data_IF_947728131672
#
_entry.id   IF_947728131672
#
_cell.length_a   1.000
_cell.length_b   1.000
_cell.length_c   1.000
_cell.angle_alpha   90.00
_cell.angle_beta   90.00
_cell.angle_gamma   90.00
#
_symmetry.space_group_name_H-M   'P 1'
#
loop_
_entity.id
_entity.type
_entity.pdbx_description
1 polymer ?
#
# COMPACT_ATOMS: atom_id res chain seq x y z
N UNK A 1 12.41 20.25 35.38
CA UNK A 1 11.89 19.47 34.48
C UNK A 1 12.57 19.12 33.45
N UNK A 2 12.82 17.89 32.68
CA UNK A 2 13.76 17.28 32.29
C UNK A 2 13.44 17.85 30.87
N UNK A 3 14.10 18.62 30.17
CA UNK A 3 14.55 18.71 28.54
C UNK A 3 13.88 17.36 27.90
N UNK A 4 12.84 17.14 27.78
CA UNK A 4 12.49 16.02 26.57
C UNK A 4 13.31 16.08 25.49
N UNK A 5 14.08 15.74 24.90
CA UNK A 5 14.41 15.51 23.66
C UNK A 5 13.36 14.61 23.04
N UNK A 6 13.01 15.45 22.20
CA UNK A 6 12.02 14.63 21.17
C UNK A 6 12.36 13.84 20.33
N UNK A 7 12.99 12.47 20.87
CA UNK A 7 13.25 11.33 19.64
C UNK A 7 12.73 11.27 19.06
N UNK A 8 13.39 11.18 17.30
CA UNK A 8 12.20 10.37 16.01
C UNK A 8 12.30 9.15 16.37
N UNK A 9 10.82 8.60 16.16
CA UNK A 9 10.37 7.25 16.16
C UNK A 9 9.93 6.81 14.70
N UNK A 10 10.08 5.85 14.03
CA UNK A 10 11.08 4.86 14.46
C UNK A 10 12.30 5.46 13.25
N UNK A 11 13.53 5.11 13.97
CA UNK A 11 14.63 5.06 13.11
C UNK A 11 15.04 4.16 12.36
N UNK A 12 16.08 3.96 11.25
CA UNK A 12 15.97 2.50 10.60
C UNK A 12 16.20 1.55 11.23
N UNK A 13 16.99 0.93 12.34
CA UNK A 13 16.82 -0.29 13.01
C UNK A 13 15.72 -0.17 13.98
N UNK A 14 14.74 0.68 14.25
CA UNK A 14 13.55 1.26 14.82
C UNK A 14 12.36 0.34 13.44
N UNK A 15 12.72 0.30 12.75
CA UNK A 15 11.65 -0.12 11.41
C UNK A 15 11.82 -1.62 11.53
N UNK A 16 13.30 -1.82 10.61
CA UNK A 16 13.66 -2.86 10.90
C UNK A 16 12.70 -4.04 12.36
N UNK A 17 12.90 -3.47 13.68
CA UNK A 17 11.95 -4.17 14.35
C UNK A 17 10.25 -4.33 13.85
N UNK A 18 9.81 -3.51 13.81
CA UNK A 18 8.47 -2.80 12.88
C UNK A 18 8.36 -4.02 12.24
N UNK A 19 9.20 -4.54 11.49
CA UNK A 19 8.83 -5.43 10.33
C UNK A 19 8.96 -6.75 11.08
N UNK A 20 9.78 -6.77 11.90
CA UNK A 20 10.07 -7.86 12.67
C UNK A 20 9.15 -8.85 13.39
N UNK A 21 8.09 -7.55 13.78
CA UNK A 21 6.91 -7.91 14.40
C UNK A 21 5.65 -7.87 13.44
N UNK A 22 5.48 -7.48 12.34
CA UNK A 22 4.93 -7.41 11.67
C UNK A 22 4.74 -9.56 11.29
N UNK A 23 6.14 -9.56 10.78
CA UNK A 23 6.22 -11.16 10.12
C UNK A 23 5.86 -12.28 11.39
N UNK A 24 6.65 -11.73 12.34
CA UNK A 24 6.28 -12.79 13.32
C UNK A 24 4.40 -13.00 13.02
N UNK A 25 3.72 -11.82 13.75
CA UNK A 25 2.45 -11.90 14.03
C UNK A 25 1.80 -12.40 12.75
N UNK A 26 1.74 -12.05 11.03
CA UNK A 26 1.88 -13.07 10.43
C UNK A 26 1.68 -14.41 10.27
N UNK A 27 2.96 -15.03 10.81
CA UNK A 27 3.14 -16.58 11.36
C UNK A 27 2.40 -16.66 12.58
N UNK A 28 2.31 -15.95 13.91
CA UNK A 28 1.93 -16.04 14.73
C UNK A 28 0.36 -16.63 14.75
N UNK A 29 -0.23 -15.47 14.00
CA UNK A 29 -1.75 -15.49 14.46
C UNK A 29 -2.40 -16.57 13.21
N UNK A 30 -1.33 -16.74 11.99
CA UNK A 30 -2.26 -17.84 10.96
C UNK A 30 -2.74 -19.09 11.39
N UNK A 31 -2.46 -20.17 12.45
CA UNK A 31 -3.09 -20.81 13.09
C UNK A 31 -4.75 -20.26 13.26
N UNK A 32 -5.38 -19.53 13.41
CA UNK A 32 -6.67 -19.26 13.78
C UNK A 32 -7.66 -19.40 12.44
N UNK A 33 -6.86 -19.64 10.75
CA UNK A 33 -7.46 -20.14 10.12
C UNK A 33 -8.28 -20.89 9.94
N UNK A 34 -7.05 -22.12 10.17
CA UNK A 34 -7.84 -23.51 10.70
C UNK A 34 -8.81 -23.76 11.87
N UNK A 35 -8.47 -23.03 12.81
CA UNK A 35 -9.56 -22.58 14.34
C UNK A 35 -10.58 -22.29 13.67
N UNK A 36 -10.89 -21.39 13.10
CA UNK A 36 -12.38 -21.18 12.70
C UNK A 36 -12.54 -21.92 11.54
N UNK A 37 -12.21 -22.89 10.71
CA UNK A 37 -12.15 -23.75 9.66
C UNK A 37 -13.95 -24.70 10.41
N UNK A 38 -14.88 -24.45 9.33
CA UNK A 38 -15.85 -24.81 9.69
C UNK A 38 -17.23 -24.18 10.99
N UNK A 39 -16.41 -23.53 11.50
CA UNK A 39 -17.09 -22.52 12.08
C UNK A 39 -17.82 -21.26 11.49
N UNK A 40 -16.98 -20.27 10.80
CA UNK A 40 -17.54 -19.45 9.90
C UNK A 40 -17.13 -19.67 8.74
N UNK A 41 -17.40 -19.16 7.40
CA UNK A 41 -17.19 -19.10 6.37
C UNK A 41 -15.60 -18.73 5.91
N UNK A 42 -14.80 -19.30 4.97
CA UNK A 42 -13.40 -19.01 5.23
C UNK A 42 -12.95 -17.49 5.12
N UNK A 43 -13.52 -16.83 4.57
CA UNK A 43 -13.29 -15.25 4.04
C UNK A 43 -13.83 -14.32 5.07
N UNK A 44 -14.78 -14.94 5.99
CA UNK A 44 -14.42 -14.34 7.64
C UNK A 44 -12.98 -15.17 8.45
N UNK A 45 -12.95 -15.77 8.47
CA UNK A 45 -11.70 -16.43 9.00
C UNK A 45 -10.49 -15.82 8.30
N UNK A 46 -10.24 -15.44 7.71
CA UNK A 46 -9.31 -14.77 7.36
C UNK A 46 -9.34 -13.36 6.95
N UNK A 47 -10.33 -12.98 7.36
CA UNK A 47 -10.55 -11.49 7.65
C UNK A 47 -10.23 -10.86 8.90
N UNK A 48 -10.45 -12.29 9.99
CA UNK A 48 -10.32 -12.20 11.17
C UNK A 48 -8.72 -12.63 11.38
N UNK A 49 -7.82 -13.40 10.85
CA UNK A 49 -7.09 -13.34 10.63
C UNK A 49 -5.69 -12.62 10.37
N UNK A 50 -6.60 -11.71 9.18
CA UNK A 50 -5.53 -10.04 8.73
C UNK A 50 -6.22 -9.08 9.75
N UNK A 51 -6.97 -8.99 10.44
CA UNK A 51 -7.22 -7.80 11.36
C UNK A 51 -6.78 -8.51 12.81
N UNK A 52 -6.04 -9.48 12.86
CA UNK A 52 -5.33 -10.18 13.87
C UNK A 52 -3.28 -9.40 13.56
N UNK A 53 -3.27 -10.35 12.39
CA UNK A 53 -2.38 -10.11 12.15
C UNK A 53 -1.02 -8.59 11.71
N UNK A 54 -2.31 -7.85 11.52
CA UNK A 54 -1.63 -6.27 10.73
C UNK A 54 -2.41 -5.41 12.14
N UNK A 55 -3.83 -5.82 12.46
CA UNK A 55 -3.98 -4.73 13.86
C UNK A 55 -3.15 -4.71 15.05
N UNK A 56 -2.80 -5.84 15.61
CA UNK A 56 -2.15 -6.08 17.06
C UNK A 56 -1.01 -4.97 16.57
N UNK A 57 0.12 -5.74 15.27
CA UNK A 57 1.25 -4.82 15.60
C UNK A 57 1.37 -3.41 15.31
N UNK A 58 -0.29 -3.46 14.38
CA UNK A 58 -0.26 -1.80 14.56
C UNK A 58 -0.60 -1.11 15.97
N UNK A 59 -1.30 -1.77 16.51
CA UNK A 59 -1.64 -1.14 18.28
C UNK A 59 -0.69 -1.35 19.03
N UNK A 60 0.59 -1.94 18.89
CA UNK A 60 1.71 -2.35 19.51
C UNK A 60 2.45 -1.34 19.15
N UNK A 61 3.00 -0.87 17.47
CA UNK A 61 3.50 -0.53 17.58
C UNK A 61 3.37 1.62 17.73
N UNK A 62 2.15 1.80 17.82
CA UNK A 62 1.43 2.91 17.90
C UNK A 62 1.38 3.04 19.28
N UNK A 63 1.79 2.32 20.02
CA UNK A 63 1.77 2.64 21.59
C UNK A 63 2.91 2.81 21.76
N UNK A 64 4.39 1.95 21.15
CA UNK A 64 5.20 2.34 21.44
C UNK A 64 5.98 3.85 20.71
N UNK A 65 5.64 4.37 19.40
CA UNK A 65 5.38 5.62 18.63
C UNK A 65 5.13 6.33 20.02
N UNK A 66 3.50 6.28 20.89
CA UNK A 66 2.99 7.55 21.67
C UNK A 66 3.98 7.21 22.67
N UNK A 67 4.50 6.28 23.27
CA UNK A 67 4.95 5.99 24.25
C UNK A 67 6.65 7.30 24.51
N UNK A 68 7.42 6.88 23.10
CA UNK A 68 8.45 7.33 22.98
C UNK A 68 8.51 8.95 22.55
N UNK A 69 7.57 8.95 21.71
CA UNK A 69 7.41 10.38 21.13
C UNK A 69 6.15 11.59 21.78
N UNK A 70 5.44 10.97 22.54
CA UNK A 70 4.20 12.03 22.77
C UNK A 70 3.84 11.72 21.67
N UNK A 71 3.81 11.62 20.89
CA UNK A 71 2.22 11.83 19.37
C UNK A 71 1.52 10.12 19.17
N UNK A 72 0.58 10.54 19.34
CA UNK A 72 -0.77 9.50 19.09
C UNK A 72 -1.51 10.17 17.43
N UNK A 73 -1.11 10.90 16.95
CA UNK A 73 -1.47 11.69 15.84
C UNK A 73 -1.03 10.66 14.63
N UNK A 74 -2.42 11.08 13.59
CA UNK A 74 -2.35 11.05 12.38
C UNK A 74 -2.73 11.84 11.76
N UNK A 75 -1.97 12.40 10.53
CA UNK A 75 -2.24 14.06 10.12
C UNK A 75 -3.71 13.25 8.87
N UNK A 76 -5.20 13.66 8.69
CA UNK A 76 -6.09 13.49 8.05
C UNK A 76 -6.19 15.16 7.59
N UNK A 77 -6.51 15.36 6.46
CA UNK A 77 -6.78 16.55 5.58
C UNK A 77 -7.51 16.26 4.53
N UNK A 78 -9.08 16.85 4.26
CA UNK A 78 -9.54 17.22 2.69
C UNK A 78 -8.72 17.44 2.14
N UNK A 79 -8.49 17.07 0.97
CA UNK A 79 -7.87 17.86 -0.43
C UNK A 79 -9.25 17.86 -1.27
N UNK A 80 -9.11 19.06 -2.04
CA UNK A 80 -9.69 19.15 -3.54
C UNK A 80 -9.84 18.22 -3.98
N UNK A 81 -11.23 18.11 -5.04
CA UNK A 81 -11.51 16.64 -5.81
C UNK A 81 -10.53 16.57 -6.30
N UNK A 82 -9.94 17.81 -7.40
CA UNK A 82 -8.77 17.44 -8.44
C UNK A 82 -7.54 16.68 -8.06
N UNK A 83 -7.05 17.18 -6.89
CA UNK A 83 -5.66 16.56 -6.13
C UNK A 83 -6.17 15.22 -5.54
N UNK A 84 -7.24 14.21 -5.12
CA UNK A 84 -7.56 13.07 -4.93
C UNK A 84 -7.98 12.45 -6.67
N UNK A 85 -8.48 13.16 -7.24
CA UNK A 85 -8.54 12.86 -8.40
C UNK A 85 -7.52 12.76 -9.32
N UNK A 86 -6.05 13.23 -9.36
CA UNK A 86 -5.16 13.46 -9.80
C UNK A 86 -4.38 12.39 -9.39
N UNK A 87 -4.48 12.42 -8.30
CA UNK A 87 -3.60 11.52 -7.79
C UNK A 87 -3.53 9.82 -7.63
N UNK A 88 -5.52 9.33 -7.94
CA UNK A 88 -5.71 8.23 -8.19
C UNK A 88 -5.62 7.83 -9.55
N UNK A 89 -5.91 8.82 -10.68
CA UNK A 89 -5.01 9.24 -11.98
C UNK A 89 -3.95 8.38 -12.01
N UNK A 90 -2.76 9.14 -11.24
CA UNK A 90 -1.46 8.93 -11.86
C UNK A 90 -1.11 7.38 -11.03
N UNK A 91 -1.42 7.24 -10.17
CA UNK A 91 -1.69 5.83 -9.60
C UNK A 91 -1.76 4.58 -10.07
N UNK A 92 -2.95 4.74 -10.98
CA UNK A 92 -3.45 3.30 -11.87
C UNK A 92 -2.87 3.60 -12.93
N UNK A 93 -2.69 4.93 -13.49
CA UNK A 93 -1.77 5.12 -14.88
C UNK A 93 -0.51 4.61 -14.63
N UNK A 94 0.61 4.56 -13.54
CA UNK A 94 1.85 4.01 -12.91
C UNK A 94 1.16 2.73 -13.26
N UNK A 95 0.27 2.23 -12.82
CA UNK A 95 -0.07 0.67 -12.60
C UNK A 95 -0.03 -0.09 -14.17
N UNK A 96 -0.57 0.58 -14.74
CA UNK A 96 -1.23 -0.08 -16.27
C UNK A 96 0.48 0.18 -16.61
N UNK A 97 1.15 0.94 -16.75
CA UNK A 97 2.35 1.65 -17.64
C UNK A 97 3.30 1.42 -17.08
N UNK A 98 3.40 0.74 -16.04
CA UNK A 98 4.80 0.26 -15.37
C UNK A 98 4.82 -0.59 -14.42
N UNK A 99 4.11 -0.78 -13.30
CA UNK A 99 3.81 -2.04 -12.95
C UNK A 99 3.43 -2.75 -13.31
N UNK A 100 2.63 -3.27 -14.04
CA UNK A 100 1.83 -4.65 -14.61
C UNK A 100 2.47 -5.01 -15.64
N UNK A 101 3.63 -4.43 -16.52
CA UNK A 101 4.41 -4.65 -17.83
C UNK A 101 5.78 -5.35 -16.77
N UNK A 102 6.35 -4.87 -15.66
CA UNK A 102 6.86 -5.31 -14.88
C UNK A 102 6.68 -6.84 -14.29
N UNK A 103 5.58 -6.66 -13.72
CA UNK A 103 5.23 -7.99 -12.63
C UNK A 103 4.71 -9.28 -13.84
N UNK A 104 4.18 -9.06 -15.20
CA UNK A 104 3.90 -10.04 -16.02
C UNK A 104 5.40 -10.74 -16.25
N UNK A 105 6.26 -10.19 -15.90
CA UNK A 105 7.51 -10.83 -16.18
C UNK A 105 8.15 -11.76 -15.22
N UNK A 106 7.36 -11.48 -13.66
CA UNK A 106 7.82 -12.02 -12.91
C UNK A 106 6.92 -13.50 -12.61
N UNK A 107 7.67 -14.73 -12.88
CA UNK A 107 6.59 -15.91 -12.80
C UNK A 107 6.08 -15.74 -11.14
N UNK A 108 4.89 -16.28 -10.97
CA UNK A 108 4.41 -16.50 -9.91
C UNK A 108 3.84 -18.16 -9.35
N UNK A 109 3.89 -18.44 -8.38
CA UNK A 109 4.02 -19.78 -7.58
C UNK A 109 2.47 -20.37 -7.58
N UNK A 110 2.12 -21.62 -8.35
CA UNK A 110 0.81 -22.07 -8.36
C UNK A 110 -0.04 -22.13 -6.70
N UNK A 111 0.81 -21.55 -5.86
CA UNK A 111 0.33 -21.42 -4.08
C UNK A 111 -0.43 -20.04 -4.33
N UNK A 112 0.41 -18.70 -4.49
CA UNK A 112 0.22 -17.55 -5.12
C UNK A 112 -1.00 -17.13 -5.74
N UNK A 113 -0.80 -18.07 -7.10
CA UNK A 113 -1.93 -17.97 -7.64
C UNK A 113 -3.30 -18.67 -6.93
N UNK A 114 -3.32 -19.83 -6.58
CA UNK A 114 -4.42 -20.37 -5.90
C UNK A 114 -5.24 -19.35 -4.76
N UNK A 115 -4.62 -18.74 -3.93
CA UNK A 115 -4.74 -17.97 -2.91
C UNK A 115 -5.22 -16.85 -3.77
N UNK A 116 -4.82 -16.08 -4.09
CA UNK A 116 -5.38 -14.52 -4.69
C UNK A 116 -6.43 -15.28 -5.98
N UNK A 117 -7.02 -16.31 -6.78
CA UNK A 117 -8.09 -16.77 -7.08
C UNK A 117 -9.02 -16.95 -5.77
N UNK A 118 -8.58 -17.55 -4.99
CA UNK A 118 -9.45 -17.80 -4.29
C UNK A 118 -9.95 -16.71 -3.57
N UNK A 119 -9.68 -14.98 -3.58
CA UNK A 119 -9.85 -14.51 -2.68
C UNK A 119 -10.48 -13.61 -3.55
N UNK A 120 -10.44 -13.59 -4.67
CA UNK A 120 -11.78 -12.92 -5.76
C UNK A 120 -12.53 -13.82 -6.77
N UNK A 121 -13.00 -14.95 -6.24
CA UNK A 121 -13.67 -15.80 -6.50
C UNK A 121 -15.41 -15.00 -6.21
N UNK A 122 -15.90 -15.16 -7.35
CA UNK A 122 -17.61 -14.32 -7.37
C UNK A 122 -17.72 -14.59 -6.12
N UNK A 123 -18.46 -16.09 -5.60
CA UNK A 123 -19.55 -16.63 -4.54
C UNK A 123 -18.49 -15.82 -3.03
N UNK A 124 -17.72 -14.46 -2.85
CA UNK A 124 -16.89 -14.97 -1.56
C UNK A 124 -16.19 -13.15 -1.95
N UNK A 125 -16.76 -12.68 -3.04
CA UNK A 125 -16.77 -11.07 -3.63
C UNK A 125 -16.75 -9.80 -2.24
N UNK A 126 -17.73 -9.93 -1.70
CA UNK A 126 -18.18 -8.93 -0.29
C UNK A 126 -17.08 -8.75 0.44
N UNK A 127 -16.66 -10.08 1.22
CA UNK A 127 -15.85 -10.06 2.08
C UNK A 127 -14.56 -10.10 1.65
N UNK A 128 -13.96 -10.50 0.80
CA UNK A 128 -12.59 -10.50 0.16
C UNK A 128 -12.73 -8.98 0.11
N UNK A 129 -13.62 -8.34 -0.53
CA UNK A 129 -13.25 -6.88 -1.22
C UNK A 129 -13.14 -6.05 -0.22
N UNK A 130 -13.87 -6.13 0.96
CA UNK A 130 -13.89 -5.89 2.34
C UNK A 130 -12.46 -5.77 2.50
N UNK A 131 -11.66 -7.05 3.14
CA UNK A 131 -10.50 -7.03 3.44
C UNK A 131 -9.24 -6.51 2.49
N UNK A 132 -9.08 -6.82 1.34
CA UNK A 132 -8.71 -6.74 0.57
C UNK A 132 -8.19 -5.03 -0.62
N UNK A 133 -9.76 -4.38 -0.41
CA UNK A 133 -9.73 -3.21 -0.63
C UNK A 133 -10.31 -2.30 0.65
N UNK A 134 -10.43 -2.45 1.50
CA UNK A 134 -10.61 -1.24 2.60
C UNK A 134 -9.74 -1.70 3.88
N UNK A 135 -9.41 -2.95 4.35
CA UNK A 135 -8.73 -3.31 5.65
C UNK A 135 -7.74 -3.41 5.39
N UNK A 136 -6.57 -4.30 3.99
CA UNK A 136 -5.43 -3.98 3.74
C UNK A 136 -5.24 -2.27 3.60
N UNK A 137 -5.43 -1.92 3.09
CA UNK A 137 -5.47 -0.29 2.68
C UNK A 137 -5.10 0.44 3.75
N UNK A 138 -6.37 0.61 4.62
CA UNK A 138 -5.94 0.90 6.06
C UNK A 138 -5.15 0.56 6.77
N UNK A 139 -4.69 -1.02 7.25
CA UNK A 139 -3.89 -1.01 8.17
C UNK A 139 -2.65 -1.00 7.74
N UNK A 140 -2.07 -1.30 6.59
CA UNK A 140 -0.72 -1.33 5.81
C UNK A 140 -0.63 0.21 5.87
N UNK A 141 -1.36 1.52 5.35
CA UNK A 141 -0.99 2.39 5.33
C UNK A 141 -0.57 2.99 6.79
N UNK A 142 -1.13 2.85 7.55
CA UNK A 142 -1.15 3.60 9.20
C UNK A 142 0.17 2.89 9.37
N UNK A 143 0.36 1.83 9.63
CA UNK A 143 2.23 1.16 9.63
C UNK A 143 3.42 2.10 8.68
N UNK A 144 3.12 1.60 7.44
CA UNK A 144 4.40 1.95 6.78
C UNK A 144 4.16 3.69 6.71
N UNK A 145 3.09 4.09 6.29
CA UNK A 145 2.82 5.84 5.90
C UNK A 145 2.83 6.56 7.04
N UNK A 146 1.75 6.16 7.81
CA UNK A 146 1.59 7.06 9.07
C UNK A 146 2.60 6.40 10.38
N UNK A 147 3.68 5.80 10.61
CA UNK A 147 4.56 5.64 11.40
C UNK A 147 6.12 5.16 10.98
N UNK A 148 5.89 4.37 10.32
CA UNK A 148 7.27 4.24 9.68
C UNK A 148 8.00 5.47 8.34
N UNK A 149 7.27 5.79 8.04
CA UNK A 149 7.61 7.22 7.07
C UNK A 149 8.16 8.56 7.61
N UNK A 150 6.50 8.28 8.33
CA UNK A 150 6.75 9.94 8.98
C UNK A 150 7.93 9.75 10.25
N UNK A 151 8.09 8.83 10.99
CA UNK A 151 9.02 8.69 11.77
C UNK A 151 11.14 8.98 10.89
N UNK A 152 11.14 8.13 10.12
CA UNK A 152 11.99 8.46 9.36
C UNK A 152 11.93 9.96 8.17
N UNK A 153 11.36 10.32 7.78
CA UNK A 153 11.23 11.67 7.46
C UNK A 153 11.86 13.18 8.44
N UNK A 154 11.52 12.44 9.88
CA UNK A 154 12.13 13.59 10.94
C UNK A 154 13.49 13.05 11.07
N UNK A 155 14.33 12.46 10.45
CA UNK A 155 15.65 12.44 11.06
C UNK A 155 16.57 11.67 9.79
N UNK A 156 15.75 11.64 8.44
CA UNK A 156 16.64 11.42 7.58
C UNK A 156 16.28 12.31 6.23
N UNK A 157 17.12 12.13 4.92
CA UNK A 157 15.91 12.73 3.74
C UNK A 157 15.03 12.07 3.30
N UNK A 158 14.03 12.73 2.35
CA UNK A 158 13.24 12.57 1.85
C UNK A 158 13.22 11.43 1.03
N UNK A 159 14.13 11.61 0.06
CA UNK A 159 14.43 9.98 -1.29
C UNK A 159 14.87 8.78 -0.04
N UNK A 160 15.62 8.75 0.65
CA UNK A 160 16.36 7.49 1.65
C UNK A 160 14.75 7.43 2.71
N UNK A 161 14.08 8.28 3.30
CA UNK A 161 12.74 7.71 3.87
C UNK A 161 11.90 7.02 3.07
N UNK A 162 11.52 7.58 1.66
CA UNK A 162 10.62 7.08 0.90
C UNK A 162 11.30 5.81 0.71
N UNK A 163 12.34 5.64 -0.20
CA UNK A 163 12.96 4.25 -0.56
C UNK A 163 13.37 3.05 0.77
N UNK A 164 13.46 3.48 1.69
CA UNK A 164 13.07 2.46 2.66
C UNK A 164 11.98 2.40 3.48
N UNK A 165 10.81 2.82 3.12
CA UNK A 165 9.75 2.62 4.02
C UNK A 165 9.35 1.80 2.83
N UNK A 166 9.22 1.73 1.53
CA UNK A 166 9.06 0.95 0.61
C UNK A 166 9.33 0.06 0.56
N UNK A 167 10.85 -0.51 0.73
CA UNK A 167 11.02 -1.53 0.35
C UNK A 167 10.98 -2.40 1.87
N UNK A 168 10.70 -1.97 3.12
CA UNK A 168 10.23 -2.65 4.48
C UNK A 168 8.47 -2.82 4.03
N UNK A 169 7.60 -2.23 2.77
CA UNK A 169 6.53 -2.27 2.37
C UNK A 169 6.67 -3.21 1.64
N UNK A 170 7.37 -3.69 0.56
CA UNK A 170 8.10 -4.87 -0.42
C UNK A 170 7.93 -5.88 0.31
N UNK A 171 9.29 -6.31 1.23
CA UNK A 171 9.34 -6.97 2.38
C UNK A 171 8.07 -8.17 2.41
N UNK A 172 7.33 -7.36 3.50
CA UNK A 172 6.28 -7.78 3.96
C UNK A 172 5.07 -8.52 3.56
N UNK A 173 5.15 -8.60 1.90
CA UNK A 173 4.57 -9.51 1.21
C UNK A 173 5.29 -10.88 1.05
N UNK A 174 6.55 -10.71 1.69
CA UNK A 174 6.77 -12.11 1.39
C UNK A 174 7.12 -13.40 0.18
N UNK A 175 6.59 -12.67 -1.19
CA UNK A 175 7.02 -13.28 -2.24
C UNK A 175 7.49 -12.03 -3.41
N UNK A 176 8.40 -12.25 -4.32
CA UNK A 176 9.30 -11.68 -5.04
C UNK A 176 7.78 -10.86 -6.44
N UNK A 177 6.99 -11.45 -6.94
CA UNK A 177 5.53 -10.52 -7.16
C UNK A 177 5.00 -9.40 -6.76
N UNK A 178 4.24 -9.78 -5.80
CA UNK A 178 3.94 -8.91 -5.40
C UNK A 178 4.85 -7.73 -4.46
N UNK A 179 6.31 -7.93 -4.13
CA UNK A 179 6.91 -7.54 -3.53
C UNK A 179 7.62 -6.44 -4.25
N UNK A 180 7.50 -6.63 -5.89
CA UNK A 180 7.65 -5.91 -6.68
C UNK A 180 6.84 -4.41 -6.84
N UNK A 181 5.79 -5.10 -6.90
CA UNK A 181 4.31 -4.40 -6.62
C UNK A 181 4.23 -3.06 -5.73
N UNK A 182 4.10 -3.60 -4.43
CA UNK A 182 4.54 -2.98 -3.56
C UNK A 182 5.49 -2.08 -3.04
N UNK A 183 6.53 -1.92 -3.73
CA UNK A 183 7.81 -1.62 -3.72
C UNK A 183 7.62 -0.14 -4.78
N UNK A 184 6.92 -0.35 -5.74
CA UNK A 184 6.72 0.79 -6.77
C UNK A 184 5.66 1.25 -6.32
N UNK A 185 4.43 0.61 -5.59
CA UNK A 185 3.67 1.24 -5.38
C UNK A 185 3.96 2.12 -4.11
N UNK A 186 4.98 1.96 -3.35
CA UNK A 186 5.43 2.32 -2.45
C UNK A 186 5.97 3.93 -2.53
N UNK A 187 6.90 3.37 -3.46
CA UNK A 187 7.61 4.95 -4.16
C UNK A 187 6.55 5.97 -3.99
N UNK A 188 5.29 6.05 -4.79
CA UNK A 188 4.74 7.04 -5.16
C UNK A 188 3.75 7.16 -3.98
N UNK A 189 3.35 6.27 -3.10
CA UNK A 189 2.57 6.89 -2.15
C UNK A 189 3.34 7.05 -0.48
N UNK A 190 4.72 7.20 -1.07
CA UNK A 190 5.24 8.03 -0.04
C UNK A 190 6.39 9.15 -0.49
N UNK A 191 6.22 9.30 -1.92
CA UNK A 191 5.88 10.85 -2.06
C UNK A 191 5.05 11.68 -2.10
N UNK A 192 3.97 11.17 -2.30
CA UNK A 192 2.29 11.93 -2.31
C UNK A 192 2.58 11.97 -0.78
N UNK A 193 3.07 11.25 0.28
CA UNK A 193 2.44 11.44 2.04
C UNK A 193 3.71 12.15 2.10
N UNK A 194 4.77 12.53 1.59
CA UNK A 194 5.61 13.36 2.11
C UNK A 194 5.68 14.68 1.62
N UNK A 195 4.88 14.75 0.29
CA UNK A 195 4.45 15.76 -0.27
C UNK A 195 3.28 16.59 0.20
N UNK A 196 2.75 16.00 1.22
CA UNK A 196 1.26 16.18 1.55
C UNK A 196 1.08 16.15 3.04
N UNK A 197 1.87 15.35 3.47
CA UNK A 197 1.34 14.79 5.50
C UNK A 197 0.26 14.64 5.76
N UNK A 198 -0.46 13.95 4.67
CA UNK A 198 -1.57 13.46 4.87
C UNK A 198 -1.81 11.91 4.33
N UNK A 199 -2.14 11.64 5.50
CA UNK A 199 -2.18 9.82 5.25
C UNK A 199 -3.76 9.14 4.85
N UNK A 200 -4.72 10.35 4.04
CA UNK A 200 -5.82 9.89 3.67
C UNK A 200 -5.38 9.56 1.74
N UNK A 201 -4.83 10.02 1.13
CA UNK A 201 -4.03 10.01 0.00
C UNK A 201 -3.47 9.10 -0.16
N UNK A 202 -2.42 8.47 0.65
CA UNK A 202 -2.25 7.32 0.22
C UNK A 202 -2.65 6.18 0.43
N UNK A 203 -4.03 6.20 1.32
CA UNK A 203 -4.44 5.18 1.54
C UNK A 203 -6.00 5.11 0.47
N UNK A 204 -6.50 6.45 0.12
CA UNK A 204 -7.17 6.25 -1.36
C UNK A 204 -6.50 5.89 -2.25
N UNK A 205 -5.20 6.10 -2.71
CA UNK A 205 -4.37 5.54 -3.57
C UNK A 205 -4.30 4.21 -3.42
N UNK A 206 -4.23 3.13 -2.60
CA UNK A 206 -4.05 1.62 -2.36
C UNK A 206 -5.26 0.97 -2.36
N UNK A 207 -6.39 1.78 -2.09
CA UNK A 207 -8.03 1.56 -2.56
C UNK A 207 -7.93 1.48 -3.61
N UNK A 208 -7.60 2.28 -4.50
CA UNK A 208 -7.80 2.25 -5.95
C UNK A 208 -7.26 1.29 -7.02
N UNK A 209 -6.23 1.32 -6.32
CA UNK A 209 -5.44 0.09 -6.84
C UNK A 209 -5.57 -0.97 -6.70
N UNK A 210 -5.84 -1.50 -5.26
CA UNK A 210 -6.76 -2.73 -4.86
C UNK A 210 -7.62 -3.15 -5.61
N UNK A 211 -8.70 -2.30 -5.92
CA UNK A 211 -10.15 -2.44 -6.03
C UNK A 211 -9.88 -1.92 -7.87
N UNK A 212 -9.17 -1.47 -8.35
CA UNK A 212 -8.53 -1.84 -10.03
C UNK A 212 -8.49 -3.55 -9.72
N UNK A 213 -7.55 -3.89 -9.34
CA UNK A 213 -7.10 -5.31 -9.62
C UNK A 213 -8.16 -5.93 -9.15
N UNK A 214 -9.10 -6.17 -7.88
CA UNK A 214 -10.15 -6.70 -8.11
C UNK A 214 -11.22 -7.10 -9.07
N UNK A 215 -11.44 -5.76 -9.63
CA UNK A 215 -12.48 -5.40 -10.72
C UNK A 215 -11.60 -5.97 -12.21
N UNK A 216 -10.53 -5.98 -12.16
CA UNK A 216 -9.56 -6.29 -13.70
C UNK A 216 -10.11 -7.80 -13.63
N UNK A 217 -9.47 -8.34 -12.51
CA UNK A 217 -10.28 -10.28 -12.38
C UNK A 217 -11.66 -10.40 -12.26
N UNK A 218 -12.68 -9.86 -12.08
CA UNK A 218 -14.28 -9.82 -11.86
C UNK A 218 -14.61 -9.50 -13.71
N UNK A 219 -13.90 -8.58 -14.62
CA UNK A 219 -13.82 -8.77 -15.61
C UNK A 219 -13.26 -9.76 -16.31
N UNK A 220 -12.23 -9.88 -16.12
CA UNK A 220 -11.38 -11.75 -16.37
C UNK A 220 -12.01 -12.66 -16.27
N UNK A 221 -12.70 -12.64 -15.86
CA UNK A 221 -13.81 -14.17 -15.27
C UNK A 221 -14.59 -14.79 -16.79
N UNK A 222 -14.59 -13.84 -17.97
CA UNK A 222 -14.45 -15.10 -19.37
C UNK A 222 -13.65 -14.97 -19.64
N UNK A 223 -14.05 -16.51 -19.87
CA UNK A 223 -12.76 -17.80 -20.57
C UNK A 223 -11.86 -17.04 -21.40
N UNK A 224 -11.85 -15.97 -21.97
CA UNK A 224 -10.75 -15.37 -22.86
C UNK A 224 -9.79 -14.90 -21.66
N UNK A 225 -9.99 -14.44 -20.91
CA UNK A 225 -9.19 -13.77 -19.81
C UNK A 225 -8.09 -14.55 -18.28
N UNK A 226 -8.33 -16.24 -18.84
CA UNK A 226 -7.89 -17.00 -17.97
C UNK A 226 -6.64 -17.59 -18.10
N UNK A 227 -6.65 -17.69 -19.75
CA UNK A 227 -5.63 -18.34 -21.09
C UNK A 227 -4.69 -17.16 -21.73
N UNK A 228 -4.64 -16.09 -21.62
CA UNK A 228 -4.32 -15.28 -22.13
C UNK A 228 -3.03 -14.45 -21.34
N UNK A 229 -2.25 -14.20 -21.83
CA UNK A 229 -0.79 -13.54 -21.51
C UNK A 229 -1.50 -12.05 -21.10
N UNK A 230 -0.87 -11.17 -20.76
CA UNK A 230 -1.38 -10.05 -20.29
C UNK A 230 -1.30 -8.73 -22.03
N UNK A 231 -0.26 -9.55 -23.11
CA UNK A 231 -0.10 -8.97 -24.46
C UNK A 231 -1.31 -9.68 -25.43
N UNK A 232 -1.92 -10.89 -24.77
CA UNK A 232 -3.25 -11.35 -25.88
C UNK A 232 -4.50 -10.52 -24.91
N UNK A 233 -4.25 -10.25 -23.61
CA UNK A 233 -5.63 -9.03 -23.05
C UNK A 233 -5.62 -8.35 -23.34
N UNK A 234 -4.80 -7.19 -23.84
CA UNK A 234 -4.81 -6.36 -24.30
C UNK A 234 -4.94 -6.37 -25.98
N UNK A 235 -5.06 -7.46 -26.06
CA UNK A 235 -5.46 -7.69 -28.18
C UNK A 235 -4.29 -7.47 -28.72
N UNK A 236 -3.20 -7.96 -28.36
CA UNK A 236 -1.48 -8.17 -29.13
C UNK A 236 -0.58 -6.73 -28.61
N UNK A 237 0.62 -7.35 -29.04
CA UNK A 237 1.72 -6.64 -28.50
C UNK A 237 1.45 -5.62 -29.02
N UNK A 238 0.68 -4.66 -30.25
CA UNK A 238 0.72 -3.09 -30.65
C UNK A 238 -0.09 -2.67 -29.51
N UNK A 239 -1.16 -3.33 -28.96
CA UNK A 239 -2.01 -2.64 -28.14
C UNK A 239 -1.68 -2.32 -27.03
N UNK A 240 -0.57 -3.36 -26.51
CA UNK A 240 0.13 -3.50 -24.99
C UNK A 240 1.01 -2.34 -25.09
N UNK A 241 1.36 -1.96 -26.11
CA UNK A 241 2.45 -1.13 -26.11
C UNK A 241 2.16 0.36 -26.08
N UNK A 242 0.89 0.39 -26.54
CA UNK A 242 0.38 1.81 -27.02
C UNK A 242 -1.10 2.05 -25.56
N UNK A 243 -1.05 1.15 -25.00
CA UNK A 243 -1.64 1.62 -24.06
C UNK A 243 -0.29 1.89 -22.20
N UNK A 244 0.38 1.11 -22.69
CA UNK A 244 1.66 0.72 -21.75
C UNK A 244 2.34 2.53 -21.98
N UNK A 245 2.34 3.08 -23.24
CA UNK A 245 2.98 4.23 -23.50
C UNK A 245 2.10 5.51 -22.89
N UNK A 246 0.64 5.45 -23.37
CA UNK A 246 -0.68 6.37 -23.13
C UNK A 246 -0.42 6.63 -21.90
N UNK A 247 -0.39 5.10 -20.79
CA UNK A 247 -0.25 5.39 -19.23
C UNK A 247 0.98 5.88 -18.59
N UNK A 248 1.63 5.58 -19.18
CA UNK A 248 3.17 6.38 -19.05
C UNK A 248 2.93 7.85 -19.04
N UNK A 249 2.56 8.32 -20.10
CA UNK A 249 2.08 9.52 -20.31
C UNK A 249 1.37 10.56 -19.57
N UNK A 250 0.26 9.76 -19.34
CA UNK A 250 -0.91 9.82 -18.14
C UNK A 250 -0.41 10.46 -16.42
N UNK A 251 0.19 9.36 -16.81
CA UNK A 251 1.22 9.34 -15.25
C UNK A 251 2.10 10.62 -15.08
N UNK A 252 3.08 10.86 -16.06
CA UNK A 252 4.23 12.07 -16.06
C UNK A 252 3.37 13.09 -15.90
N UNK A 253 2.45 13.36 -16.79
CA UNK A 253 0.90 14.62 -16.60
C UNK A 253 0.90 14.98 -15.50
N UNK A 254 0.16 13.81 -15.09
CA UNK A 254 -0.42 13.84 -13.42
C UNK A 254 0.32 14.21 -12.53
N UNK A 255 1.79 13.48 -12.50
CA UNK A 255 2.62 13.95 -11.46
C UNK A 255 3.35 15.12 -11.68
N UNK A 256 3.32 15.47 -12.37
CA UNK A 256 3.57 16.93 -13.44
C UNK A 256 2.88 18.05 -12.68
N UNK A 257 1.48 17.96 -12.63
CA UNK A 257 0.69 18.29 -12.24
C UNK A 257 0.04 18.61 -10.89
N UNK A 258 0.44 17.53 -9.75
CA UNK A 258 0.65 17.18 -8.48
C UNK A 258 1.68 18.05 -8.11
N UNK A 259 2.70 17.93 -8.65
CA UNK A 259 4.05 18.39 -8.30
C UNK A 259 4.07 20.66 -8.32
N UNK A 260 3.42 20.59 -9.33
CA UNK A 260 3.16 21.84 -9.27
C UNK A 260 2.00 22.58 -8.37
N UNK A 261 1.10 21.60 -7.71
CA UNK A 261 -0.11 22.00 -6.77
C UNK A 261 0.97 21.65 -5.51
N UNK A 262 1.90 20.85 -4.97
CA UNK A 262 2.30 20.69 -3.98
C UNK A 262 3.21 21.60 -3.43
N UNK A 263 3.98 22.30 -4.74
CA UNK A 263 4.63 23.10 -4.30
C UNK A 263 4.87 24.77 -4.01
N UNK A 264 3.26 24.78 -4.46
CA UNK A 264 2.67 26.14 -3.57
C UNK A 264 2.37 26.08 -2.31
N UNK A 265 2.54 25.14 -1.33
CA UNK A 265 2.33 24.83 0.01
C UNK A 265 3.67 24.43 1.01
N UNK A 266 3.61 25.48 1.39
CA UNK A 266 4.93 25.10 2.29
C UNK A 266 4.39 24.03 3.59
N UNK A 267 4.97 22.83 3.29
CA UNK A 267 5.28 21.66 3.90
C UNK A 267 5.26 21.69 5.49
N UNK A 268 4.00 21.62 6.51
CA UNK A 268 4.03 21.87 7.62
C UNK A 268 5.35 20.78 8.40
N UNK A 269 5.91 19.39 7.61
CA UNK A 269 6.93 18.69 8.27
C UNK A 269 8.14 19.67 8.69
N UNK A 270 8.70 20.78 8.11
CA UNK A 270 9.44 21.99 8.27
C UNK A 270 9.51 22.75 9.28
N UNK A 271 8.31 22.38 9.74
CA UNK A 271 7.61 23.46 11.05
C UNK A 271 7.82 22.60 12.15
N UNK A 272 8.33 22.52 13.24
CA UNK A 272 7.72 22.25 14.52
C UNK A 272 6.63 22.78 14.96
N UNK A 273 5.93 21.82 15.46
CA UNK A 273 4.39 22.53 15.22
C UNK A 273 5.01 23.41 17.15
N UNK A 274 5.12 24.75 16.62
CA UNK A 274 5.40 25.33 18.13
C UNK A 274 3.59 25.84 18.11
N UNK A 275 2.39 24.60 18.98
CA UNK A 275 1.66 25.22 20.18
C UNK A 275 2.03 23.91 21.21
#
# INVERSE_FOLDING_TARGET
>A
MKNKERHSYPSIKQSWGILGILIFSIFFFFPVTFLLDGIVSQELSFLVYYFLAFGVPLLIVHLIRKRKTGNAGYRFRLKPFKIIGLTIIAIVALDLGLVLPIISLIPTSDFWDKVFLEFVNEENLLLSSIMFVIAAPILEEFIFRGIILDGLLKSYSPLKSILFSSLLFGIVHLNPWQFVSAFLFGIMAGWVYYKTANLALPILMHFAVNLFSVLSVQFSNDPIFQTHTIIEFYGGIFNFIMITLSALIIASISIIMLNKDFSKKTIEWRTPNTV
#
